data_IF_017437467081
#
_entry.id   IF_017437467081
#
_cell.length_a   1.000
_cell.length_b   1.000
_cell.length_c   1.000
_cell.angle_alpha   90.00
_cell.angle_beta   90.00
_cell.angle_gamma   90.00
#
_symmetry.space_group_name_H-M   'P 1'
#
loop_
_entity.id
_entity.type
_entity.pdbx_description
1 polymer ?
#
# COMPACT_ATOMS: atom_id res chain seq x y z
N UNK A 1 -18.48 -3.75 19.08
CA UNK A 1 -18.13 -4.34 17.57
C UNK A 1 -16.69 -4.29 17.05
N UNK A 2 -16.25 -5.48 16.50
CA UNK A 2 -14.75 -6.37 16.32
C UNK A 2 -14.17 -5.11 15.43
N UNK A 3 -13.50 -4.54 15.35
CA UNK A 3 -12.51 -3.97 14.75
C UNK A 3 -12.14 -5.21 13.16
N UNK A 4 -12.51 -4.82 11.77
CA UNK A 4 -11.62 -5.53 10.75
C UNK A 4 -10.48 -5.57 11.26
N UNK A 5 -9.71 -6.70 10.42
CA UNK A 5 -8.26 -6.85 10.14
C UNK A 5 -7.71 -6.56 9.18
N UNK A 6 -6.54 -5.75 9.20
CA UNK A 6 -5.84 -5.20 7.54
C UNK A 6 -4.42 -6.14 7.39
N UNK A 7 -4.73 -6.70 6.30
CA UNK A 7 -4.03 -7.84 5.51
C UNK A 7 -3.28 -7.27 4.48
N UNK A 8 -2.01 -7.30 4.07
CA UNK A 8 -1.10 -6.97 3.13
C UNK A 8 -1.11 -7.90 2.25
N UNK A 9 -0.61 -8.03 1.09
CA UNK A 9 -0.40 -8.53 -0.13
C UNK A 9 1.00 -8.46 -0.54
N UNK A 10 2.27 -8.72 -0.53
CA UNK A 10 3.37 -8.28 -1.01
C UNK A 10 4.20 -8.79 -1.95
N UNK A 11 4.85 -8.27 -3.12
CA UNK A 11 5.40 -9.42 -4.03
C UNK A 11 5.27 -8.28 -4.99
N UNK A 12 6.29 -8.93 -6.19
CA UNK A 12 6.15 -8.42 -7.38
C UNK A 12 4.36 -8.86 -8.34
N UNK A 13 4.30 -7.79 -9.07
CA UNK A 13 2.91 -8.10 -9.94
C UNK A 13 3.28 -9.21 -10.79
N UNK A 14 2.07 -10.22 -10.75
CA UNK A 14 2.35 -11.58 -12.02
C UNK A 14 2.29 -12.80 -11.60
N UNK A 15 3.13 -12.95 -10.45
CA UNK A 15 3.62 -14.18 -9.80
C UNK A 15 2.71 -14.63 -8.97
N UNK A 16 1.70 -14.77 -9.43
CA UNK A 16 0.48 -15.68 -8.39
C UNK A 16 0.12 -14.45 -7.20
N UNK A 17 0.23 -13.38 -7.30
CA UNK A 17 -0.36 -12.72 -6.46
C UNK A 17 -1.71 -12.63 -6.73
N UNK A 18 -2.50 -12.31 -7.61
CA UNK A 18 -3.44 -12.60 -8.31
C UNK A 18 -4.69 -12.90 -7.67
N UNK A 19 -4.06 -14.95 -7.42
CA UNK A 19 -4.68 -16.18 -7.14
C UNK A 19 -4.62 -15.84 -5.51
N UNK A 20 -3.76 -15.26 -5.11
CA UNK A 20 -3.59 -15.98 -3.60
C UNK A 20 -4.05 -14.36 -2.73
N UNK A 21 -4.67 -13.23 -3.43
CA UNK A 21 -5.60 -11.96 -3.36
C UNK A 21 -6.96 -12.71 -3.66
N UNK A 22 -7.42 -13.35 -4.27
CA UNK A 22 -8.48 -13.98 -4.67
C UNK A 22 -8.99 -15.09 -3.35
N UNK A 23 -8.49 -16.33 -3.12
CA UNK A 23 -8.05 -16.68 -2.14
C UNK A 23 -8.47 -16.67 -0.97
N UNK A 24 -7.87 -15.46 -0.45
CA UNK A 24 -8.23 -14.72 0.81
C UNK A 24 -9.35 -14.37 1.03
N UNK A 25 -9.80 -13.36 0.07
CA UNK A 25 -10.60 -12.89 0.24
C UNK A 25 -12.01 -13.86 -0.03
N UNK A 26 -11.92 -14.61 -0.67
CA UNK A 26 -12.56 -15.60 -0.46
C UNK A 26 -13.03 -16.56 0.70
N UNK A 27 -11.94 -16.62 1.45
CA UNK A 27 -11.78 -17.47 3.02
C UNK A 27 -12.32 -16.39 3.74
N UNK A 28 -11.97 -15.20 4.06
CA UNK A 28 -12.33 -14.21 4.60
C UNK A 28 -14.24 -13.88 5.07
N UNK A 29 -14.18 -13.63 3.61
CA UNK A 29 -15.80 -13.67 3.29
C UNK A 29 -17.31 -14.87 3.59
N UNK A 30 -15.69 -16.36 3.36
CA UNK A 30 -16.83 -17.09 3.85
C UNK A 30 -16.74 -17.48 5.36
N UNK A 31 -16.29 -16.30 6.08
CA UNK A 31 -16.53 -16.62 7.34
C UNK A 31 -17.45 -15.38 8.08
N UNK A 32 -17.54 -15.15 6.79
CA UNK A 32 -19.34 -13.78 7.27
C UNK A 32 -18.65 -12.37 7.64
N UNK A 33 -17.25 -12.06 7.35
CA UNK A 33 -16.71 -10.84 7.07
C UNK A 33 -17.15 -10.20 5.89
N UNK A 34 -17.46 -8.94 5.84
CA UNK A 34 -17.19 -7.82 5.01
C UNK A 34 -15.78 -7.88 4.30
N UNK A 35 -15.41 -7.63 3.51
CA UNK A 35 -13.84 -7.77 2.75
C UNK A 35 -14.14 -6.00 2.03
N UNK A 36 -13.17 -5.37 2.23
CA UNK A 36 -12.85 -4.55 1.22
C UNK A 36 -11.01 -4.35 0.13
N UNK A 37 -11.00 -4.71 -0.58
CA UNK A 37 -10.08 -4.79 -1.55
C UNK A 37 -9.43 -3.61 -2.15
N UNK A 38 -7.89 -3.55 -1.60
CA UNK A 38 -7.53 -1.98 -2.28
C UNK A 38 -6.16 -2.66 -2.62
N UNK A 39 -5.34 -1.26 -3.03
CA UNK A 39 -4.07 -1.36 -3.36
C UNK A 39 -3.02 -0.04 -3.01
N UNK A 40 -2.16 -0.30 -3.01
CA UNK A 40 -1.23 0.77 -2.81
C UNK A 40 -0.02 0.95 -4.09
N UNK A 41 0.65 2.07 -4.05
CA UNK A 41 0.04 3.20 -4.01
C UNK A 41 -1.14 3.34 -4.26
N UNK A 42 -2.17 3.98 -4.31
CA UNK A 42 -3.41 3.98 -4.95
C UNK A 42 -4.76 4.18 -3.62
N UNK A 43 -5.54 3.62 -4.26
CA UNK A 43 -6.74 3.31 -3.35
C UNK A 43 -7.49 5.04 -2.87
N UNK A 44 -7.12 5.65 -3.29
CA UNK A 44 -8.08 7.38 -3.15
C UNK A 44 -7.29 8.23 -4.52
N UNK A 45 -8.47 8.99 -4.61
CA UNK A 45 -8.08 10.30 -6.20
C UNK A 45 -6.90 10.10 -6.18
N UNK A 46 -6.44 10.70 -4.77
CA UNK A 46 -4.95 11.37 -4.75
C UNK A 46 -4.04 10.58 -4.57
N UNK A 47 -4.25 8.87 -4.13
CA UNK A 47 -3.04 8.04 -3.95
C UNK A 47 -3.16 7.79 -5.66
N UNK A 48 -3.94 7.51 -6.53
CA UNK A 48 -4.03 7.10 -8.17
C UNK A 48 -3.61 8.26 -9.13
N UNK A 49 -3.42 9.55 -8.25
CA UNK A 49 -2.81 10.68 -9.28
C UNK A 49 -1.35 9.88 -9.04
N UNK A 50 -1.04 10.12 -7.85
CA UNK A 50 0.49 9.57 -7.53
C UNK A 50 0.84 8.62 -8.09
N UNK A 51 0.03 7.33 -8.16
CA UNK A 51 0.74 5.82 -8.89
C UNK A 51 1.16 6.45 -9.86
N UNK A 52 0.03 7.15 -10.84
CA UNK A 52 0.43 7.49 -12.33
C UNK A 52 1.86 8.38 -12.61
N UNK A 53 2.18 9.39 -11.45
CA UNK A 53 3.67 9.57 -11.56
C UNK A 53 4.62 8.86 -11.40
N UNK A 54 4.32 8.03 -10.34
CA UNK A 54 5.39 7.14 -9.80
C UNK A 54 5.67 5.73 -11.10
N UNK A 55 4.27 5.65 -11.62
CA UNK A 55 4.21 4.52 -13.11
C UNK A 55 5.00 4.96 -14.48
N UNK A 56 4.97 6.64 -14.31
CA UNK A 56 5.49 7.33 -15.76
C UNK A 56 6.53 6.62 -16.40
N UNK A 57 7.15 6.44 -17.48
CA UNK A 57 7.74 6.02 -17.60
C UNK A 57 8.77 7.12 -18.80
N UNK A 58 7.88 7.96 -18.71
CA UNK A 58 8.24 9.32 -19.12
C UNK A 58 8.78 10.61 -18.78
N UNK A 59 8.08 10.61 -17.34
CA UNK A 59 8.63 10.74 -16.57
C UNK A 59 9.72 11.58 -16.26
N UNK A 60 10.68 13.15 -16.04
CA UNK A 60 11.71 13.21 -15.78
C UNK A 60 12.46 11.86 -14.55
N UNK A 61 13.97 11.91 -14.48
CA UNK A 61 14.35 10.93 -13.53
C UNK A 61 13.69 11.67 -12.27
N UNK A 62 13.28 11.42 -11.54
CA UNK A 62 12.99 11.38 -10.11
C UNK A 62 13.50 11.14 -9.08
N UNK A 63 14.16 11.71 -7.78
CA UNK A 63 15.13 11.71 -6.76
C UNK A 63 14.61 10.57 -6.09
N UNK A 64 15.50 9.52 -5.36
CA UNK A 64 14.88 8.73 -4.51
C UNK A 64 14.26 9.12 -3.46
N UNK A 65 14.59 10.35 -2.88
CA UNK A 65 13.60 10.90 -2.13
C UNK A 65 12.18 11.22 -2.32
N UNK A 66 12.36 12.03 -3.43
CA UNK A 66 10.84 12.41 -4.43
C UNK A 66 10.27 10.88 -4.40
N UNK A 67 10.36 9.53 -5.12
CA UNK A 67 9.84 8.58 -5.20
C UNK A 67 9.30 8.04 -3.97
N UNK A 68 10.16 7.65 -2.69
CA UNK A 68 9.59 7.79 -1.62
C UNK A 68 8.73 8.61 -0.94
N UNK A 69 8.57 9.75 -0.89
CA UNK A 69 7.96 10.50 -0.40
C UNK A 69 6.52 10.61 -0.88
N UNK A 70 6.54 10.06 -2.26
CA UNK A 70 5.23 10.12 -2.98
C UNK A 70 4.75 9.24 -2.63
N UNK A 71 5.60 7.70 -2.45
CA UNK A 71 4.87 6.73 -2.00
C UNK A 71 4.21 6.82 -0.52
N UNK A 72 4.78 7.52 0.52
CA UNK A 72 4.21 7.31 1.70
C UNK A 72 3.28 8.38 1.40
N UNK A 73 3.23 9.53 0.64
CA UNK A 73 2.12 10.61 0.94
C UNK A 73 1.01 9.79 0.24
N UNK A 74 0.69 9.32 -0.85
CA UNK A 74 -0.13 8.24 -1.30
C UNK A 74 -0.45 7.33 0.25
N UNK A 75 0.58 6.74 0.83
CA UNK A 75 0.23 5.75 1.44
C UNK A 75 -0.58 6.02 2.64
N UNK A 76 -0.16 7.82 3.14
CA UNK A 76 -1.16 8.50 4.28
C UNK A 76 -2.74 8.77 3.78
N UNK A 77 -2.67 9.32 2.67
CA UNK A 77 -4.31 9.46 2.29
C UNK A 77 -5.00 8.27 2.69
N UNK A 78 -4.17 7.25 1.92
CA UNK A 78 -4.95 5.54 1.93
C UNK A 78 -4.91 5.21 3.03
N UNK A 79 -4.28 5.51 4.16
CA UNK A 79 -5.01 5.02 5.65
C UNK A 79 -5.95 5.88 6.35
N UNK A 80 -5.87 7.19 6.01
CA UNK A 80 -6.76 7.82 6.80
C UNK A 80 -7.66 8.07 6.08
N UNK A 81 -8.44 8.27 4.53
CA UNK A 81 -9.29 7.85 4.08
C UNK A 81 -10.58 6.58 3.58
N UNK A 82 -9.81 5.43 3.86
CA UNK A 82 -9.86 4.40 3.23
C UNK A 82 -9.65 3.42 4.38
N UNK A 83 -8.31 2.97 4.46
CA UNK A 83 -8.33 2.03 5.87
C UNK A 83 -8.77 2.09 7.42
N UNK A 84 -8.52 2.83 7.82
CA UNK A 84 -9.10 3.37 9.09
C UNK A 84 -10.16 3.38 9.13
N UNK A 85 -11.25 4.21 8.31
CA UNK A 85 -12.32 3.90 8.36
C UNK A 85 -13.23 2.56 8.12
N UNK A 86 -12.53 1.84 7.31
CA UNK A 86 -13.23 0.32 7.07
C UNK A 86 -13.27 -0.80 8.29
N UNK A 87 -11.97 -0.59 9.26
CA UNK A 87 -11.39 -1.05 10.06
C UNK A 87 -12.26 -0.86 11.37
N UNK A 88 -12.70 0.59 11.32
CA UNK A 88 -13.56 0.80 12.68
C UNK A 88 -14.85 0.36 12.43
N UNK A 89 -15.42 0.37 10.93
CA UNK A 89 -16.76 -0.23 11.01
C UNK A 89 -16.72 -1.83 10.42
N UNK A 90 -15.83 -2.77 11.35
CA UNK A 90 -15.28 -4.09 10.55
C UNK A 90 -15.39 -4.79 9.50
N UNK A 91 -15.03 -3.87 8.63
CA UNK A 91 -14.53 -4.20 7.58
C UNK A 91 -12.99 -5.04 7.76
N UNK A 92 -12.98 -6.26 6.74
CA UNK A 92 -11.54 -6.21 6.74
C UNK A 92 -11.44 -5.69 5.49
N UNK A 93 -9.66 -5.35 5.88
CA UNK A 93 -9.57 -4.48 4.39
C UNK A 93 -7.95 -5.32 3.88
N UNK A 94 -8.01 -5.45 2.55
CA UNK A 94 -6.96 -6.81 2.10
C UNK A 94 -5.79 -5.61 1.05
N UNK A 95 -5.03 -5.36 1.41
CA UNK A 95 -4.14 -4.02 0.24
C UNK A 95 -2.81 -4.99 -0.38
N UNK A 96 -3.18 -4.69 -1.73
CA UNK A 96 -2.26 -5.36 -2.73
C UNK A 96 -0.98 -4.31 -2.40
N UNK A 97 0.31 -4.24 -2.14
CA UNK A 97 1.10 -3.55 -2.02
C UNK A 97 2.23 -3.30 -2.05
N UNK A 98 3.50 -2.50 -2.82
CA UNK A 98 4.98 -3.14 -2.86
C UNK A 98 5.58 -2.62 -1.66
N UNK A 99 5.18 -1.96 -0.50
CA UNK A 99 5.76 -1.64 0.64
C UNK A 99 6.96 -2.61 0.44
N UNK A 100 7.85 -4.02 0.62
CA UNK A 100 8.63 -4.11 0.10
C UNK A 100 9.52 -3.53 -0.75
N UNK A 101 8.65 -3.29 -2.30
CA UNK A 101 9.39 -2.66 -3.03
C UNK A 101 9.94 -1.11 -2.86
N UNK A 102 9.35 -0.28 -1.78
CA UNK A 102 10.12 0.95 -1.31
C UNK A 102 10.87 0.30 -0.86
N UNK A 103 11.30 -0.44 0.54
CA UNK A 103 12.11 -0.58 1.07
C UNK A 103 13.44 -1.08 0.02
N UNK A 104 13.45 -1.92 -1.04
CA UNK A 104 14.08 -2.64 -1.77
C UNK A 104 14.53 -1.59 -3.41
N UNK A 105 14.16 -0.32 -3.46
CA UNK A 105 13.92 0.33 -4.37
C UNK A 105 14.40 1.58 -4.19
N UNK A 106 13.38 2.16 -3.09
CA UNK A 106 14.10 3.19 -2.73
C UNK A 106 15.00 3.25 -1.32
N UNK A 107 15.08 2.45 -0.33
CA UNK A 107 15.85 2.49 0.71
C UNK A 107 16.90 1.97 0.50
N UNK A 108 17.01 0.98 -0.42
CA UNK A 108 18.21 -0.57 -0.40
C UNK A 108 18.61 -0.33 -1.75
N UNK A 109 17.87 -0.55 -2.65
CA UNK A 109 18.10 -0.14 -4.54
C UNK A 109 18.88 1.25 -5.03
N UNK A 110 17.87 2.13 -4.14
CA UNK A 110 18.65 3.59 -4.37
C UNK A 110 19.39 4.25 -3.48
N UNK A 111 19.42 3.51 -2.62
CA UNK A 111 20.78 3.85 -1.38
C UNK A 111 20.64 5.07 -0.48
N UNK A 112 19.13 4.83 -0.38
CA UNK A 112 18.52 6.00 0.88
C UNK A 112 18.44 5.40 2.27
N UNK A 113 19.16 3.98 2.16
CA UNK A 113 18.52 3.15 3.52
C UNK A 113 17.69 3.18 4.69
N UNK A 114 17.47 1.74 4.66
CA UNK A 114 16.03 1.43 5.73
C UNK A 114 15.88 1.92 6.84
N UNK A 115 17.07 3.62 7.40
CA UNK A 115 16.82 4.10 8.12
C UNK A 115 15.83 5.76 8.21
N UNK A 116 15.92 5.73 6.65
CA UNK A 116 15.04 6.70 6.28
C UNK A 116 13.59 6.29 5.66
N UNK A 117 13.43 4.92 5.20
CA UNK A 117 12.20 4.34 4.96
C UNK A 117 11.51 4.67 6.42
N UNK A 118 12.06 4.06 7.46
CA UNK A 118 11.52 3.76 8.83
C UNK A 118 11.16 4.88 9.05
N UNK A 119 11.75 6.21 9.15
CA UNK A 119 11.69 7.27 9.88
C UNK A 119 10.72 7.69 9.18
N UNK A 120 9.89 7.71 8.08
CA UNK A 120 8.46 8.17 7.16
C UNK A 120 7.73 7.15 7.33
N UNK A 121 8.01 6.11 7.49
CA UNK A 121 6.93 5.25 7.97
C UNK A 121 6.35 5.22 9.55
N UNK A 122 7.36 5.82 10.42
CA UNK A 122 6.75 6.08 11.63
C UNK A 122 6.15 7.50 11.67
N UNK A 123 6.63 8.28 10.94
CA UNK A 123 5.73 9.86 11.01
C UNK A 123 4.75 9.81 10.56
N UNK A 124 4.35 8.78 9.07
CA UNK A 124 3.04 8.83 8.76
C UNK A 124 2.33 8.09 9.24
N UNK A 125 2.64 6.95 9.71
CA UNK A 125 1.66 5.77 9.97
C UNK A 125 1.42 5.90 11.69
N UNK A 126 2.03 6.50 12.18
CA UNK A 126 1.40 6.77 13.89
C UNK A 126 0.22 8.06 14.05
#
# INVERSE_FOLDING_TARGET
>A
MKSGRFITIEGVEGVGKSTNLSLIESLVSARGFEVLVTREPGGTMTGERIRKILLDKEEQAMTAMTELLLMFAARKQHVEEVIKPALSKGVWVISDRFTDSSYAYQGGGRQLGSKKVAKLEELVLN
#
